data_IF_601970728700
#
_entry.id   IF_601970728700
#
_cell.length_a   1.000
_cell.length_b   1.000
_cell.length_c   1.000
_cell.angle_alpha   90.00
_cell.angle_beta   90.00
_cell.angle_gamma   90.00
#
_symmetry.space_group_name_H-M   'P 1'
#
loop_
_entity.id
_entity.type
_entity.pdbx_description
1 polymer ?
#
# COMPACT_ATOMS: atom_id res chain seq x y z
N UNK A 1 -19.06 -3.98 18.71
CA UNK A 1 -18.98 -3.58 17.56
C UNK A 1 -17.66 -2.62 17.62
N UNK A 2 -17.26 -1.86 18.42
CA UNK A 2 -15.95 -1.17 17.58
C UNK A 2 -14.58 -2.11 17.59
N UNK A 3 -14.58 -3.07 18.00
CA UNK A 3 -13.40 -4.35 18.39
C UNK A 3 -13.73 -4.81 17.06
N UNK A 4 -14.91 -4.98 16.39
CA UNK A 4 -14.97 -5.98 14.98
C UNK A 4 -14.35 -4.77 13.90
N UNK A 5 -14.68 -3.67 14.24
CA UNK A 5 -14.39 -2.22 13.31
C UNK A 5 -12.77 -2.08 12.90
N UNK A 6 -12.21 -2.41 14.35
CA UNK A 6 -10.58 -2.09 14.87
C UNK A 6 -10.13 -3.11 14.11
N UNK A 7 -10.31 -4.29 14.40
CA UNK A 7 -9.90 -5.97 13.50
C UNK A 7 -10.22 -5.55 12.29
N UNK A 8 -11.09 -5.41 11.47
CA UNK A 8 -11.05 -4.86 10.18
C UNK A 8 -10.23 -3.91 9.50
N UNK A 9 -10.00 -2.95 10.00
CA UNK A 9 -9.39 -1.98 9.43
C UNK A 9 -7.84 -2.20 9.58
N UNK A 10 -7.37 -3.07 10.80
CA UNK A 10 -6.37 -3.98 11.06
C UNK A 10 -6.03 -4.95 9.73
N UNK A 11 -6.54 -5.91 9.64
CA UNK A 11 -6.75 -7.16 8.34
C UNK A 11 -6.61 -6.21 6.79
N UNK A 12 -6.95 -5.23 6.65
CA UNK A 12 -6.65 -4.24 5.70
C UNK A 12 -5.72 -3.68 5.63
N UNK A 13 -5.16 -3.05 6.61
CA UNK A 13 -4.16 -2.12 6.75
C UNK A 13 -2.73 -2.93 6.87
N UNK A 14 -2.77 -3.91 7.57
CA UNK A 14 -1.55 -4.66 7.44
C UNK A 14 -1.15 -5.40 6.19
N UNK A 15 -1.65 -6.11 5.38
CA UNK A 15 -1.54 -6.68 4.80
C UNK A 15 -1.31 -5.27 2.88
N UNK A 16 -1.43 -4.27 3.16
CA UNK A 16 -1.09 -3.40 2.47
C UNK A 16 -0.11 -2.48 2.80
N UNK A 17 0.54 -2.91 3.84
CA UNK A 17 1.98 -2.17 4.79
C UNK A 17 2.69 -3.41 4.20
N UNK A 18 2.57 -4.56 3.74
CA UNK A 18 3.50 -5.66 3.69
C UNK A 18 3.47 -5.41 2.44
N UNK A 19 2.70 -5.01 1.16
CA UNK A 19 2.54 -4.75 -0.49
C UNK A 19 3.74 -3.62 -0.09
N UNK A 20 3.33 -2.36 0.40
CA UNK A 20 4.09 -0.92 0.59
C UNK A 20 5.83 -1.50 0.82
N UNK A 21 6.17 -2.38 1.70
CA UNK A 21 7.39 -2.67 2.28
C UNK A 21 7.70 -3.55 0.85
N UNK A 22 7.58 -4.55 0.39
CA UNK A 22 7.26 -5.13 -0.79
C UNK A 22 7.91 -4.61 -2.07
N UNK A 23 7.22 -3.27 -2.66
CA UNK A 23 7.58 -2.30 -3.03
C UNK A 23 8.57 -1.68 -2.98
N UNK A 24 8.78 -1.13 -1.78
CA UNK A 24 10.09 -0.30 -1.15
C UNK A 24 11.48 -1.37 -1.47
N UNK A 25 11.21 -2.34 -0.83
CA UNK A 25 12.46 -2.88 -0.84
C UNK A 25 12.89 -3.34 -2.96
N UNK A 26 12.04 -3.52 -3.59
CA UNK A 26 12.04 -3.38 -5.06
C UNK A 26 12.49 -2.44 -6.01
N UNK A 27 12.58 -1.09 -5.24
CA UNK A 27 12.51 0.09 -5.84
C UNK A 27 13.85 0.82 -5.34
N UNK A 28 14.22 0.09 -3.92
CA UNK A 28 16.05 0.41 -3.13
C UNK A 28 16.90 -0.62 -3.90
N UNK A 29 16.52 -1.49 -4.41
CA UNK A 29 17.32 -3.16 -4.59
C UNK A 29 17.92 -3.59 -3.36
N UNK A 30 17.32 -3.40 -1.93
CA UNK A 30 17.42 -3.32 -0.75
C UNK A 30 16.92 -5.20 -0.29
N UNK A 31 17.71 -5.55 1.13
CA UNK A 31 16.66 -6.73 1.82
C UNK A 31 16.59 -7.87 0.80
N UNK A 32 17.29 -8.41 -0.19
CA UNK A 32 16.93 -9.84 -0.77
C UNK A 32 16.37 -10.72 -0.30
N UNK A 33 16.74 -10.91 1.14
CA UNK A 33 16.40 -12.14 1.66
C UNK A 33 14.68 -11.75 2.50
N UNK A 34 14.57 -10.75 2.91
CA UNK A 34 13.07 -9.66 3.11
C UNK A 34 12.20 -10.35 1.69
N UNK A 35 13.06 -9.68 0.41
CA UNK A 35 12.27 -9.51 -0.99
C UNK A 35 11.52 -11.01 -1.29
N UNK A 36 12.36 -12.27 -0.90
CA UNK A 36 12.70 -13.40 -0.91
C UNK A 36 11.14 -13.87 -0.25
N UNK A 37 11.43 -13.99 1.03
CA UNK A 37 10.04 -14.44 2.24
C UNK A 37 8.69 -13.73 1.58
N UNK A 38 8.51 -12.11 1.21
CA UNK A 38 7.27 -11.98 0.51
C UNK A 38 7.32 -12.28 -0.88
N UNK A 39 8.33 -12.50 -1.47
CA UNK A 39 7.77 -12.86 -2.86
C UNK A 39 7.05 -14.32 -2.82
N UNK A 40 7.51 -14.95 -1.78
CA UNK A 40 7.29 -16.07 -1.58
C UNK A 40 5.36 -16.29 -1.53
N UNK A 41 4.99 -14.98 -0.63
CA UNK A 41 3.84 -14.38 -0.18
C UNK A 41 3.00 -14.10 -0.85
N UNK A 42 3.20 -13.21 -2.82
CA UNK A 42 3.10 -12.78 -3.05
C UNK A 42 3.25 -13.45 -4.51
N UNK A 43 3.13 -14.27 -4.41
CA UNK A 43 3.53 -15.50 -5.86
C UNK A 43 3.63 -15.05 -6.92
N UNK A 44 2.62 -14.31 -7.63
CA UNK A 44 2.61 -13.47 -8.77
C UNK A 44 3.48 -12.30 -9.30
N UNK A 45 3.95 -11.66 -7.80
CA UNK A 45 4.81 -10.44 -8.07
C UNK A 45 6.44 -10.91 -7.87
N UNK A 46 6.62 -12.31 -6.91
CA UNK A 46 8.06 -12.22 -5.79
C UNK A 46 9.10 -12.50 -7.57
N UNK A 47 8.94 -12.91 -8.56
CA UNK A 47 10.06 -12.59 -9.71
C UNK A 47 11.00 -11.51 -9.58
N UNK A 48 12.18 -11.27 -9.50
CA UNK A 48 12.92 -9.67 -10.03
C UNK A 48 12.76 -9.33 -11.87
N UNK A 49 12.01 -10.41 -12.45
CA UNK A 49 11.64 -9.77 -13.85
C UNK A 49 9.75 -9.51 -13.74
N UNK A 50 9.25 -9.87 -12.71
CA UNK A 50 7.41 -9.52 -12.61
C UNK A 50 7.20 -8.29 -13.29
N UNK A 51 6.45 -8.52 -13.58
CA UNK A 51 5.49 -6.77 -14.49
C UNK A 51 5.83 -6.26 -13.42
N UNK A 52 5.64 -6.56 -11.73
CA UNK A 52 5.63 -5.63 -10.63
C UNK A 52 6.78 -5.17 -10.10
N UNK A 53 8.20 -5.90 -10.81
CA UNK A 53 9.41 -5.01 -11.00
C UNK A 53 9.80 -3.85 -11.81
N UNK A 54 9.00 -3.96 -12.98
CA UNK A 54 8.69 -3.31 -14.44
C UNK A 54 7.86 -2.05 -14.08
N UNK A 55 6.62 -2.10 -13.06
CA UNK A 55 6.05 -0.73 -13.05
C UNK A 55 6.95 0.03 -11.38
N UNK A 56 7.24 -0.75 -10.83
CA UNK A 56 8.36 0.24 -9.86
C UNK A 56 9.19 1.03 -10.11
N UNK A 57 9.40 0.96 -11.28
CA UNK A 57 10.83 1.62 -12.46
C UNK A 57 10.31 2.77 -12.96
N UNK A 58 8.74 2.97 -13.54
CA UNK A 58 8.44 3.67 -14.26
C UNK A 58 7.98 4.74 -13.36
N UNK A 59 7.83 6.15 -13.99
CA UNK A 59 7.38 7.48 -13.56
C UNK A 59 6.24 7.39 -12.52
N UNK A 60 4.78 6.59 -13.12
CA UNK A 60 3.99 6.63 -12.37
C UNK A 60 4.53 5.80 -10.98
N UNK A 61 5.48 5.02 -10.45
CA UNK A 61 5.47 4.90 -9.09
C UNK A 61 6.05 5.93 -7.97
N UNK A 62 6.04 7.30 -8.51
CA UNK A 62 6.58 8.56 -7.62
C UNK A 62 4.89 9.31 -7.96
N UNK A 63 4.89 9.80 -6.79
CA UNK A 63 3.47 10.37 -6.79
C UNK A 63 3.96 12.00 -7.37
N UNK A 64 3.01 12.42 -8.37
CA UNK A 64 3.51 13.88 -8.65
C UNK A 64 4.76 14.24 -9.59
N UNK A 65 5.41 12.67 -9.05
CA UNK A 65 7.14 12.67 -9.72
C UNK A 65 8.12 13.24 -8.50
N UNK A 66 7.62 13.48 -7.49
CA UNK A 66 8.28 13.56 -5.97
C UNK A 66 8.78 12.24 -5.53
N UNK A 67 7.67 12.09 -4.38
CA UNK A 67 7.60 11.18 -3.30
C UNK A 67 7.56 9.63 -4.12
N UNK A 68 8.19 8.53 -3.38
CA UNK A 68 7.76 6.94 -3.75
C UNK A 68 5.69 7.02 -3.51
N UNK A 69 5.30 6.45 -4.03
CA UNK A 69 3.71 6.40 -3.76
C UNK A 69 4.27 5.36 -2.78
N UNK A 70 4.96 4.09 -2.69
CA UNK A 70 5.11 3.53 -1.21
C UNK A 70 5.30 4.11 -0.08
N UNK A 71 5.71 5.25 -0.24
CA UNK A 71 6.41 5.97 1.47
C UNK A 71 5.52 6.61 2.09
N UNK A 72 3.83 7.61 1.39
CA UNK A 72 3.08 7.81 0.92
C UNK A 72 2.01 6.97 1.92
N UNK A 73 1.88 5.40 1.04
CA UNK A 73 0.93 4.55 1.60
C UNK A 73 1.66 3.57 3.03
N UNK A 74 3.37 3.68 3.43
CA UNK A 74 3.41 3.65 4.95
C UNK A 74 2.71 3.86 5.62
N UNK A 75 3.09 5.83 5.69
CA UNK A 75 2.87 6.29 6.42
C UNK A 75 1.25 6.59 6.67
N UNK A 76 0.52 6.42 5.40
CA UNK A 76 -0.63 6.55 5.48
C UNK A 76 -1.68 4.99 6.10
N UNK A 77 -0.69 3.84 6.15
CA UNK A 77 -1.17 2.68 6.83
C UNK A 77 -1.03 2.56 8.57
N UNK A 78 0.45 3.28 8.36
CA UNK A 78 0.81 3.31 10.14
C UNK A 78 0.04 4.08 10.41
N UNK A 79 -0.76 5.05 10.29
CA UNK A 79 -1.61 5.88 10.62
C UNK A 79 -2.88 5.27 11.08
N UNK A 80 -3.64 4.51 9.69
CA UNK A 80 -4.87 3.75 10.12
C UNK A 80 -4.64 2.70 10.83
N UNK A 81 -3.10 2.08 11.21
CA UNK A 81 -2.88 1.48 12.48
C UNK A 81 -3.08 2.22 13.89
N UNK A 82 -2.54 3.00 14.14
CA UNK A 82 -2.77 3.76 14.79
C UNK A 82 -4.01 4.26 15.34
N UNK A 83 -5.17 4.46 14.26
CA UNK A 83 -6.33 5.26 14.28
C UNK A 83 -7.20 3.66 14.66
N UNK A 84 -6.78 2.35 14.58
CA UNK A 84 -6.93 1.31 15.09
C UNK A 84 -7.32 1.18 16.46
N UNK A 85 -5.82 1.37 16.73
CA UNK A 85 -5.28 0.63 17.94
C UNK A 85 -6.22 1.91 19.57
N UNK A 86 -6.29 2.86 18.65
CA UNK A 86 -7.00 4.35 19.34
C UNK A 86 -8.19 3.42 19.65
N UNK A 87 -9.00 3.62 18.88
CA UNK A 87 -10.48 2.92 18.76
C UNK A 87 -10.39 1.22 20.03
N UNK A 88 -9.60 0.46 19.58
CA UNK A 88 -9.44 -0.65 20.63
C UNK A 88 -9.16 -0.06 21.89
N UNK A 89 -8.49 0.82 22.51
CA UNK A 89 -7.96 1.24 23.81
C UNK A 89 -9.22 2.26 24.05
N UNK A 90 -10.02 3.20 23.79
CA UNK A 90 -10.87 3.86 24.05
C UNK A 90 -11.93 3.48 24.17
N UNK A 91 -12.38 2.60 23.27
CA UNK A 91 -13.68 1.94 23.06
C UNK A 91 -14.95 2.55 21.86
N UNK A 92 -14.37 3.53 21.93
CA UNK A 92 -14.82 4.25 20.80
C UNK A 92 -14.57 4.33 19.60
N UNK A 93 -15.35 4.45 18.65
CA UNK A 93 -15.51 4.99 16.88
C UNK A 93 -15.33 6.51 16.87
N UNK A 94 -14.07 7.00 16.76
CA UNK A 94 -14.18 8.63 15.94
C UNK A 94 -12.98 8.60 14.76
N UNK A 95 -13.46 8.68 14.07
CA UNK A 95 -12.60 9.32 12.59
C UNK A 95 -12.83 10.72 12.66
N UNK A 96 -11.47 11.10 12.49
CA UNK A 96 -11.58 12.46 12.35
C UNK A 96 -11.22 13.07 10.78
N UNK A 97 -11.67 13.92 10.47
CA UNK A 97 -12.32 14.37 9.28
C UNK A 97 -10.86 14.55 8.33
N UNK A 98 -9.64 14.65 8.78
CA UNK A 98 -8.65 14.80 7.71
C UNK A 98 -8.53 13.09 7.44
N UNK A 99 -8.84 12.18 7.68
CA UNK A 99 -8.93 10.59 7.51
C UNK A 99 -10.08 10.14 6.25
N UNK A 100 -11.13 10.77 6.32
CA UNK A 100 -12.02 10.67 5.51
C UNK A 100 -11.49 11.43 4.21
N UNK A 101 -10.87 12.63 4.73
CA UNK A 101 -10.13 13.05 3.17
C UNK A 101 -8.96 12.62 2.55
N UNK A 102 -8.38 11.91 3.39
CA UNK A 102 -7.32 11.07 2.92
C UNK A 102 -7.50 10.29 2.10
N UNK A 103 -8.61 9.42 2.72
CA UNK A 103 -9.27 8.01 2.15
C UNK A 103 -9.57 8.31 0.85
N UNK A 104 -10.52 9.28 1.08
CA UNK A 104 -11.43 9.86 -0.89
C UNK A 104 -10.00 9.69 -1.25
N UNK A 105 -9.47 10.47 -1.04
CA UNK A 105 -7.67 11.05 -2.22
C UNK A 105 -7.45 9.73 -2.71
N UNK A 106 -7.18 8.65 -1.60
CA UNK A 106 -6.38 7.61 -1.98
C UNK A 106 -7.22 6.59 -2.94
N UNK A 107 -8.61 6.58 -2.73
CA UNK A 107 -9.38 5.97 -3.55
C UNK A 107 -9.19 7.02 -4.88
N UNK A 108 -8.84 7.72 -5.23
CA UNK A 108 -9.03 8.47 -6.56
C UNK A 108 -7.86 8.23 -7.04
N UNK A 109 -6.77 8.49 -6.18
CA UNK A 109 -5.23 8.21 -7.11
C UNK A 109 -5.12 6.47 -7.11
N UNK A 110 -5.82 5.73 -6.44
CA UNK A 110 -6.20 4.21 -6.75
C UNK A 110 -6.69 3.97 -8.14
N UNK A 111 -7.67 4.64 -8.70
CA UNK A 111 -8.35 4.50 -9.72
C UNK A 111 -7.65 5.41 -11.10
N UNK A 112 -6.65 6.26 -10.36
CA UNK A 112 -5.70 7.00 -11.84
C UNK A 112 -4.48 5.69 -11.80
N UNK A 113 -4.18 5.04 -10.91
CA UNK A 113 -2.96 4.48 -11.07
C UNK A 113 -3.53 2.67 -11.73
N UNK A 114 -4.55 2.26 -11.21
CA UNK A 114 -5.79 1.17 -12.08
C UNK A 114 -5.74 1.75 -13.63
N UNK A 115 -6.29 2.86 -13.96
CA UNK A 115 -6.06 3.34 -15.82
C UNK A 115 -4.60 2.69 -15.92
N UNK A 116 -4.14 3.62 -15.38
CA UNK A 116 -2.38 3.77 -15.72
C UNK A 116 -1.47 2.65 -16.25
N UNK A 117 -1.99 1.48 -14.91
CA UNK A 117 -1.36 -0.09 -15.81
C UNK A 117 -2.05 -0.55 -16.55
N UNK A 118 -3.49 -0.35 -16.72
CA UNK A 118 -4.42 -0.70 -18.28
C UNK A 118 -3.98 -0.07 -19.35
N UNK A 119 -4.40 1.16 -19.27
CA UNK A 119 -4.42 1.77 -20.70
C UNK A 119 -2.55 2.46 -21.07
N UNK A 120 -1.71 2.95 -20.56
CA UNK A 120 -0.70 3.52 -20.37
C UNK A 120 0.54 2.44 -20.26
N UNK A 121 0.49 1.57 -18.96
CA UNK A 121 1.68 0.55 -19.06
C UNK A 121 1.45 -0.63 -19.44
N UNK A 122 -0.33 -1.07 -19.95
CA UNK A 122 -0.42 -2.67 -20.63
C UNK A 122 0.63 -3.57 -19.43
N UNK A 123 0.61 -3.73 -18.10
CA UNK A 123 1.41 -4.46 -17.50
C UNK A 123 0.36 -5.10 -16.28
N UNK A 124 -0.12 -6.14 -16.35
CA UNK A 124 -1.14 -6.37 -15.39
C UNK A 124 -0.31 -6.20 -13.91
N UNK A 125 0.06 -5.36 -13.16
CA UNK A 125 0.38 -5.41 -11.70
C UNK A 125 -0.72 -6.14 -10.66
N UNK A 126 -0.78 -7.32 -10.31
CA UNK A 126 -1.88 -8.11 -9.45
C UNK A 126 -1.82 -7.74 -7.61
N UNK A 127 -0.86 -6.71 -7.22
CA UNK A 127 -0.72 -6.32 -6.15
C UNK A 127 -0.94 -4.47 -6.69
#
# INVERSE_FOLDING_TARGET
MTAALAIGLVMLTVPALFINLYFTSLMLGRWPGFRHRLGVLFTTCGADTSSCAIVVRTPYARLFGGAPNVHVGIVWNVALLGLALSWMVSGRVAVPWPYLIVGAVSVLVGVYLVRALVVDLRQPCPL
#
